data_IF_777485048299
#
_entry.id   IF_777485048299
#
_cell.length_a   1.000
_cell.length_b   1.000
_cell.length_c   1.000
_cell.angle_alpha   90.00
_cell.angle_beta   90.00
_cell.angle_gamma   90.00
#
_symmetry.space_group_name_H-M   'P 1'
#
loop_
_entity.id
_entity.type
_entity.pdbx_description
1 polymer ?
#
# COMPACT_ATOMS: atom_id res chain seq x y z
N UNK A 1 -16.71 -8.91 -26.50
CA UNK A 1 -17.09 -9.01 -25.06
C UNK A 1 -15.17 -9.77 -24.28
N UNK A 2 -15.52 -9.74 -24.69
CA UNK A 2 -13.60 -11.05 -23.69
C UNK A 2 -12.68 -9.77 -23.63
N UNK A 3 -12.37 -8.40 -24.26
CA UNK A 3 -11.28 -7.77 -24.40
C UNK A 3 -11.50 -7.02 -23.38
N UNK A 4 -12.74 -6.32 -22.66
CA UNK A 4 -12.63 -5.60 -21.68
C UNK A 4 -12.11 -6.41 -20.55
N UNK A 5 -12.75 -7.56 -20.19
CA UNK A 5 -12.88 -8.24 -18.86
C UNK A 5 -11.15 -8.36 -19.27
N UNK A 6 -10.36 -8.79 -19.94
CA UNK A 6 -8.88 -9.24 -19.83
C UNK A 6 -8.23 -7.84 -19.85
N UNK A 7 -8.94 -6.58 -19.56
CA UNK A 7 -8.11 -5.14 -19.42
C UNK A 7 -8.12 -4.80 -17.97
N UNK A 8 -10.03 -4.97 -17.36
CA UNK A 8 -9.92 -5.04 -16.47
C UNK A 8 -8.86 -5.62 -14.80
N UNK A 9 -8.38 -6.98 -15.80
CA UNK A 9 -7.52 -7.74 -14.58
C UNK A 9 -6.33 -7.17 -15.04
N UNK A 10 -5.80 -6.82 -16.13
CA UNK A 10 -4.74 -6.12 -16.34
C UNK A 10 -4.43 -4.85 -15.74
N UNK A 11 -5.36 -4.04 -15.47
CA UNK A 11 -5.78 -2.37 -14.85
C UNK A 11 -5.48 -2.96 -13.13
N UNK A 12 -5.98 -4.17 -12.60
CA UNK A 12 -6.16 -4.55 -11.17
C UNK A 12 -4.53 -4.66 -10.69
N UNK A 13 -3.86 -5.75 -12.23
CA UNK A 13 -2.31 -5.92 -11.52
C UNK A 13 -1.50 -4.74 -11.60
N UNK A 14 -1.60 -4.18 -12.71
CA UNK A 14 -1.18 -2.72 -13.00
C UNK A 14 -1.44 -1.94 -11.52
N UNK A 15 -2.61 -1.55 -10.98
CA UNK A 15 -2.57 -0.74 -9.60
C UNK A 15 -2.01 -1.57 -8.60
N UNK A 16 -1.58 -2.66 -8.40
CA UNK A 16 -1.19 -3.43 -7.21
C UNK A 16 0.70 -3.22 -7.70
N UNK A 17 1.06 -3.29 -8.93
CA UNK A 17 2.77 -2.94 -8.81
C UNK A 17 2.80 -1.50 -8.85
N UNK A 18 1.94 -0.70 -9.24
CA UNK A 18 2.29 0.88 -9.01
C UNK A 18 2.06 0.97 -7.10
N UNK A 19 1.13 0.53 -6.67
CA UNK A 19 1.28 0.98 -5.19
C UNK A 19 2.58 0.28 -4.30
N UNK A 20 2.85 -0.95 -4.77
CA UNK A 20 4.31 -1.38 -4.32
C UNK A 20 5.55 -0.42 -4.57
N UNK A 21 5.59 0.48 -5.99
CA UNK A 21 6.67 1.18 -6.31
C UNK A 21 6.52 2.39 -5.57
N UNK A 22 5.00 2.94 -5.47
CA UNK A 22 4.98 4.31 -4.25
C UNK A 22 5.47 4.03 -3.13
N UNK A 23 4.75 2.81 -2.16
CA UNK A 23 5.26 2.74 -1.02
C UNK A 23 6.87 2.74 -0.89
N UNK A 24 7.66 1.78 -1.27
CA UNK A 24 8.79 2.27 -1.40
C UNK A 24 9.70 3.72 -1.48
N UNK A 25 8.86 4.14 -2.70
CA UNK A 25 9.41 5.81 -2.74
C UNK A 25 9.47 6.39 -1.37
N UNK A 26 7.99 6.60 -0.96
CA UNK A 26 7.60 7.00 0.56
C UNK A 26 8.53 7.04 1.71
N UNK A 27 8.53 5.71 1.64
CA UNK A 27 9.16 5.06 2.97
C UNK A 27 10.62 4.99 2.76
N UNK A 28 11.33 4.42 2.13
CA UNK A 28 12.75 4.13 2.33
C UNK A 28 13.38 5.08 1.51
N UNK A 29 13.36 5.75 0.49
CA UNK A 29 13.60 6.94 0.03
C UNK A 29 14.64 6.75 -1.19
N UNK A 30 14.96 7.74 -2.06
CA UNK A 30 15.34 6.85 -3.46
C UNK A 30 17.20 7.15 -2.97
N UNK A 31 18.01 6.16 -2.10
CA UNK A 31 19.07 6.49 -2.17
C UNK A 31 19.88 5.70 -3.16
N UNK A 32 19.56 4.77 -3.50
CA UNK A 32 20.00 4.19 -4.62
C UNK A 32 18.96 3.30 -5.76
N UNK A 33 19.40 3.25 -7.13
CA UNK A 33 18.32 2.74 -7.99
C UNK A 33 18.47 1.01 -7.72
N UNK A 34 19.62 0.71 -7.11
CA UNK A 34 19.17 -1.05 -7.15
C UNK A 34 18.99 -1.31 -5.94
N UNK A 35 18.74 -0.73 -4.59
CA UNK A 35 17.95 -0.66 -3.63
C UNK A 35 16.49 -0.67 -3.49
N UNK A 36 15.99 0.13 -4.84
CA UNK A 36 14.50 0.57 -5.08
C UNK A 36 13.95 -0.65 -5.31
N UNK A 37 14.47 -0.86 -6.61
CA UNK A 37 14.38 -2.62 -7.46
C UNK A 37 14.16 -3.49 -6.28
N UNK A 38 14.89 -3.89 -5.82
CA UNK A 38 14.99 -4.64 -4.85
C UNK A 38 13.89 -4.71 -3.75
N UNK A 39 13.98 -3.68 -2.95
CA UNK A 39 12.51 -3.26 -1.98
C UNK A 39 10.90 -3.82 -2.84
N UNK A 40 10.98 -2.88 -4.19
CA UNK A 40 10.38 -2.98 -4.59
C UNK A 40 9.75 -4.31 -4.86
N UNK A 41 10.43 -5.44 -5.27
CA UNK A 41 10.76 -7.07 -5.66
C UNK A 41 10.10 -7.34 -4.30
N UNK A 42 10.85 -7.42 -3.20
CA UNK A 42 10.24 -7.73 -2.07
C UNK A 42 9.16 -7.50 -1.46
N UNK A 43 8.31 -5.98 -1.83
CA UNK A 43 7.08 -5.52 -1.11
C UNK A 43 6.31 -6.56 -2.22
N UNK A 44 6.47 -6.72 -3.15
CA UNK A 44 5.44 -7.58 -4.64
C UNK A 44 5.56 -8.76 -3.90
N UNK A 45 6.49 -9.50 -3.81
CA UNK A 45 6.64 -11.12 -3.12
C UNK A 45 5.60 -11.03 -2.13
N UNK A 46 5.82 -10.39 -1.12
CA UNK A 46 5.09 -9.95 0.32
C UNK A 46 3.33 -10.09 0.05
N UNK A 47 3.29 -8.87 -0.97
CA UNK A 47 1.79 -8.80 -1.04
C UNK A 47 1.12 -10.10 -2.24
N UNK A 48 1.99 -10.83 -2.60
CA UNK A 48 1.57 -12.37 -3.46
C UNK A 48 1.09 -13.24 -2.17
N UNK A 49 2.16 -13.58 -1.49
CA UNK A 49 1.85 -13.94 0.07
C UNK A 49 0.42 -13.72 0.63
N UNK A 50 0.78 -11.82 0.77
CA UNK A 50 -0.51 -11.85 1.60
C UNK A 50 -1.76 -12.28 1.02
N UNK A 51 -2.23 -12.21 -0.16
CA UNK A 51 -3.33 -13.01 -0.81
C UNK A 51 -3.59 -14.00 -0.55
N UNK A 52 -2.69 -14.98 -0.56
CA UNK A 52 -2.40 -16.52 -0.57
C UNK A 52 -2.93 -17.07 1.05
N UNK A 53 -2.18 -15.81 1.79
CA UNK A 53 -2.33 -16.67 3.65
C UNK A 53 -3.49 -16.22 4.27
N UNK A 54 -4.37 -15.07 4.00
CA UNK A 54 -5.46 -14.45 4.50
C UNK A 54 -6.99 -14.98 3.95
N UNK A 55 -7.51 -14.76 5.06
CA UNK A 55 -9.39 -15.31 4.48
C UNK A 55 -9.56 -13.61 3.88
N UNK A 56 -10.47 -13.60 2.88
CA UNK A 56 -10.91 -12.20 2.38
C UNK A 56 -11.96 -11.59 3.71
N UNK A 57 -11.46 -10.27 4.06
CA UNK A 57 -12.37 -9.73 5.14
C UNK A 57 -13.67 -9.08 4.26
N UNK A 58 -14.66 -8.82 5.02
CA UNK A 58 -16.10 -8.15 4.76
C UNK A 58 -16.04 -7.05 5.06
N UNK A 59 -16.84 -6.31 3.65
CA UNK A 59 -16.33 -4.70 3.41
C UNK A 59 -16.88 -4.18 4.56
N UNK A 60 -17.79 -4.33 5.47
CA UNK A 60 -17.95 -3.66 6.93
C UNK A 60 -16.77 -3.41 7.79
N UNK A 61 -16.19 -4.84 7.78
CA UNK A 61 -15.21 -4.98 9.09
C UNK A 61 -14.22 -3.96 8.69
N UNK A 62 -14.05 -3.98 7.63
CA UNK A 62 -12.80 -3.29 6.53
C UNK A 62 -13.01 -1.60 7.10
N UNK A 63 -14.45 -1.20 6.35
CA UNK A 63 -14.39 0.37 6.82
C UNK A 63 -14.26 0.86 8.01
N UNK A 64 -14.85 -0.03 9.16
CA UNK A 64 -14.98 0.08 10.44
C UNK A 64 -13.40 0.02 11.09
N UNK A 65 -12.53 -0.94 11.12
CA UNK A 65 -10.96 -0.41 10.84
C UNK A 65 -10.58 0.56 10.40
N UNK A 66 -10.54 1.05 8.71
CA UNK A 66 -10.09 2.12 8.67
C UNK A 66 -10.28 3.27 9.30
N UNK A 67 -11.67 3.82 9.47
CA UNK A 67 -12.55 4.77 10.25
C UNK A 67 -11.71 4.57 12.04
N UNK A 68 -11.92 3.54 12.63
CA UNK A 68 -12.08 3.64 13.94
C UNK A 68 -10.36 3.73 14.43
N UNK A 69 -9.25 2.53 13.49
CA UNK A 69 -7.87 2.72 13.53
C UNK A 69 -6.86 3.60 13.12
N UNK A 70 -7.00 3.65 11.50
CA UNK A 70 -5.80 3.77 10.64
C UNK A 70 -6.16 5.26 10.67
N UNK A 71 -7.53 5.90 10.92
CA UNK A 71 -7.94 7.10 10.39
C UNK A 71 -6.93 8.74 11.40
N UNK A 72 -7.99 7.61 12.61
CA UNK A 72 -7.16 8.77 13.74
C UNK A 72 -5.55 8.52 14.46
N UNK A 73 -5.06 7.28 13.73
CA UNK A 73 -3.74 6.86 13.76
C UNK A 73 -2.98 7.71 12.94
N UNK A 74 -2.92 8.15 11.84
CA UNK A 74 -2.61 8.54 10.63
C UNK A 74 -2.80 10.48 10.95
N UNK A 75 -3.83 11.19 11.78
CA UNK A 75 -4.29 11.87 12.07
C UNK A 75 -3.23 12.54 13.50
N UNK A 76 -3.28 11.57 14.35
CA UNK A 76 -2.15 11.91 15.69
C UNK A 76 -0.79 11.87 14.97
N UNK A 77 -0.07 11.12 14.15
CA UNK A 77 1.14 11.11 13.70
C UNK A 77 1.35 12.43 13.15
N UNK A 78 0.35 13.47 12.29
CA UNK A 78 0.31 14.57 11.74
C UNK A 78 0.73 15.21 12.71
N UNK A 79 -0.37 15.21 13.49
CA UNK A 79 -0.23 16.20 14.74
C UNK A 79 0.89 16.27 15.72
N UNK A 80 1.52 15.33 16.26
CA UNK A 80 3.07 15.00 16.42
C UNK A 80 4.49 15.49 15.68
N UNK A 81 4.39 14.95 14.28
CA UNK A 81 4.98 15.85 12.97
C UNK A 81 4.89 17.43 13.15
N UNK A 82 3.87 17.74 13.23
CA UNK A 82 4.00 19.68 13.03
C UNK A 82 4.26 20.12 14.30
N UNK A 83 3.95 19.72 15.56
CA UNK A 83 4.79 20.28 16.87
C UNK A 83 5.61 19.85 17.17
N UNK A 84 6.32 18.80 16.63
CA UNK A 84 7.83 18.51 16.52
C UNK A 84 8.57 19.55 15.42
N UNK A 85 7.97 19.51 14.62
CA UNK A 85 8.30 21.01 13.55
C UNK A 85 8.47 22.28 14.20
N UNK A 86 7.36 22.47 14.97
CA UNK A 86 7.30 23.98 15.60
C UNK A 86 8.25 24.35 16.87
N UNK A 87 8.45 22.71 17.28
CA UNK A 87 9.67 22.83 18.64
C UNK A 87 11.00 22.78 18.18
#
# INVERSE_FOLDING_TARGET
>A
GGAMFALLFLAEYSSMLFMCVVTCIFFLGSSSNLLMIFFAFLYLLYFLVARGVYPRHRYDLLMLLCWKSFLPFSLCLLMLCVIGLIM
#
